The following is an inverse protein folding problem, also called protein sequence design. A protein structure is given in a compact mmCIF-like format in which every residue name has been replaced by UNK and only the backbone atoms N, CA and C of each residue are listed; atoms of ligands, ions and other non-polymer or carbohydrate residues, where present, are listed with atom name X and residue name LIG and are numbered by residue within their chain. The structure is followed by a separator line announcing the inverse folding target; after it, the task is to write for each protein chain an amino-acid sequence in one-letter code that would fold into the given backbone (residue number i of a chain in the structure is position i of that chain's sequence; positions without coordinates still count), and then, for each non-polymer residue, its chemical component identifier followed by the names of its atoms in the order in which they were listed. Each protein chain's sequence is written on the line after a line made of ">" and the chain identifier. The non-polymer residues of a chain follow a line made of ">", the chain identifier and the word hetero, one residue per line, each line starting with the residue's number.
data_IF_199253333262
#
_entry.id   IF_199253333262
#
_cell.length_a   1.000
_cell.length_b   1.000
_cell.length_c   1.000
_cell.angle_alpha   90.00
_cell.angle_beta   90.00
_cell.angle_gamma   90.00
#
_symmetry.space_group_name_H-M   'P 1'
#
loop_
_entity.id
_entity.type
_entity.pdbx_description
1 polymer ?
#
# COMPACT_ATOMS: atom_id res chain seq x y z
N UNK A 1 -7.24 -15.97 -15.95
CA UNK A 1 -5.84 -15.78 -15.53
C UNK A 1 -5.33 -15.43 -14.24
N UNK A 2 -3.95 -15.65 -13.96
CA UNK A 2 -3.33 -15.71 -13.03
C UNK A 2 -1.95 -14.46 -13.13
N UNK A 3 -1.46 -13.62 -12.49
CA UNK A 3 -0.54 -12.86 -12.39
C UNK A 3 0.07 -12.85 -10.51
N UNK A 4 1.24 -12.05 -11.04
CA UNK A 4 2.42 -11.89 -9.62
C UNK A 4 3.58 -11.96 -9.80
N UNK A 5 4.46 -11.53 -8.68
CA UNK A 5 6.21 -11.17 -8.85
C UNK A 5 6.69 -12.06 -8.08
N UNK A 6 7.97 -12.71 -8.52
CA UNK A 6 8.87 -13.74 -8.31
C UNK A 6 9.81 -13.12 -7.15
N UNK A 7 9.94 -13.34 -6.25
CA UNK A 7 11.21 -13.26 -5.22
C UNK A 7 11.48 -14.70 -4.58
N UNK A 8 13.20 -14.32 -4.67
CA UNK A 8 14.00 -15.78 -4.69
C UNK A 8 14.96 -15.71 -3.24
N UNK A 9 14.54 -15.11 -2.16
CA UNK A 9 15.56 -14.25 -1.43
C UNK A 9 15.25 -15.59 -0.12
N UNK A 10 15.86 -16.76 0.84
CA UNK A 10 15.61 -17.77 1.34
C UNK A 10 14.29 -17.49 2.48
N UNK A 11 14.43 -16.17 2.98
CA UNK A 11 13.63 -15.60 4.18
C UNK A 11 12.41 -15.00 3.64
N UNK A 12 12.01 -15.27 2.29
CA UNK A 12 11.14 -14.09 1.27
C UNK A 12 9.86 -14.96 2.25
N UNK A 13 8.41 -14.41 2.37
CA UNK A 13 7.22 -15.43 3.43
C UNK A 13 6.32 -14.45 2.54
N UNK A 14 5.29 -14.74 2.98
CA UNK A 14 4.05 -14.21 2.91
C UNK A 14 4.07 -13.35 4.34
N UNK A 15 3.24 -12.33 4.27
CA UNK A 15 3.14 -11.31 5.71
C UNK A 15 1.33 -10.33 5.17
N UNK A 16 1.02 -9.68 6.04
CA UNK A 16 -0.38 -9.21 6.16
C UNK A 16 0.68 -7.94 6.70
N UNK A 17 -0.01 -6.85 5.66
CA UNK A 17 0.86 -5.26 5.89
C UNK A 17 0.50 -4.87 6.99
N UNK A 18 -0.83 -5.21 7.43
CA UNK A 18 -1.54 -4.26 8.88
C UNK A 18 -2.05 -2.79 8.10
N UNK A 19 -2.63 -2.26 9.31
CA UNK A 19 -3.16 -0.79 8.99
C UNK A 19 -1.84 0.01 8.75
N UNK A 20 -1.85 0.72 7.73
CA UNK A 20 -1.13 2.33 7.66
C UNK A 20 -1.38 3.96 7.75
N UNK A 21 -0.78 4.24 8.40
CA UNK A 21 -1.29 6.10 8.92
C UNK A 21 -1.18 6.53 7.45
N UNK A 22 -1.47 8.10 7.37
CA UNK A 22 -1.58 8.86 6.87
C UNK A 22 0.04 9.38 6.06
N UNK A 23 0.88 9.79 7.03
CA UNK A 23 2.36 9.40 6.93
C UNK A 23 2.70 8.49 5.50
N UNK A 24 2.26 7.14 5.63
CA UNK A 24 2.67 6.06 4.66
C UNK A 24 1.76 6.72 3.56
N UNK A 25 0.47 7.28 3.46
CA UNK A 25 -0.11 7.36 2.33
C UNK A 25 0.69 8.54 1.23
N UNK A 26 0.68 9.30 2.05
CA UNK A 26 1.51 10.91 1.62
C UNK A 26 2.49 10.30 0.73
N UNK A 27 3.56 9.78 1.42
CA UNK A 27 4.88 9.14 0.97
C UNK A 27 4.96 7.90 -0.39
N UNK A 28 3.76 7.51 0.01
CA UNK A 28 3.16 6.45 -0.94
C UNK A 28 2.68 7.16 -2.40
N UNK A 29 2.01 8.63 -2.10
CA UNK A 29 1.52 8.86 -3.03
C UNK A 29 2.42 9.52 -4.05
N UNK A 30 3.47 10.09 -3.22
CA UNK A 30 4.56 11.31 -4.12
C UNK A 30 5.43 10.19 -4.34
N UNK A 31 5.78 8.78 -4.29
CA UNK A 31 6.43 7.83 -4.84
C UNK A 31 5.96 7.47 -5.98
N UNK A 32 4.72 7.46 -6.21
CA UNK A 32 3.81 6.90 -7.23
C UNK A 32 3.04 7.41 -8.19
N UNK A 33 3.69 9.55 -8.19
CA UNK A 33 3.28 10.74 -8.75
C UNK A 33 1.56 10.58 -8.39
N UNK A 34 1.44 10.08 -7.80
CA UNK A 34 -0.63 10.14 -7.73
C UNK A 34 -0.50 11.08 -6.51
N UNK A 35 -2.27 12.04 -6.29
CA UNK A 35 -2.77 12.36 -5.55
C UNK A 35 -2.94 11.50 -4.01
N UNK A 36 -3.01 12.26 -2.86
CA UNK A 36 -3.43 11.52 -1.45
C UNK A 36 -4.75 10.90 -2.00
N UNK A 37 -5.60 11.43 -2.43
CA UNK A 37 -7.11 11.22 -2.61
C UNK A 37 -7.07 9.86 -2.94
N UNK A 38 -6.36 9.96 -4.27
CA UNK A 38 -6.36 8.67 -4.96
C UNK A 38 -5.83 7.60 -4.68
N UNK A 39 -4.60 7.33 -3.73
CA UNK A 39 -3.59 7.07 -2.73
C UNK A 39 -4.77 6.17 -1.72
N UNK A 40 -5.34 7.14 -1.15
CA UNK A 40 -6.40 6.49 0.08
C UNK A 40 -7.56 5.55 -0.48
N UNK A 41 -7.81 6.34 -1.73
CA UNK A 41 -9.01 5.59 -2.46
C UNK A 41 -8.46 3.84 -3.36
N UNK A 42 -7.00 3.58 -3.21
CA UNK A 42 -6.68 2.33 -3.53
C UNK A 42 -6.33 1.76 -2.31
N UNK A 43 -6.01 2.22 -1.41
CA UNK A 43 -5.24 1.82 -0.32
C UNK A 43 -6.28 1.76 1.08
N UNK A 44 -7.62 2.20 0.72
CA UNK A 44 -8.60 1.90 1.53
C UNK A 44 -9.14 0.96 2.43
N UNK A 45 -8.85 -0.22 2.22
CA UNK A 45 -9.21 -1.44 3.25
C UNK A 45 -7.98 -1.37 4.20
N UNK A 46 -6.57 -0.80 3.77
CA UNK A 46 -5.31 -0.46 4.66
C UNK A 46 -5.44 0.38 5.74
N UNK A 47 -6.38 1.25 5.34
CA UNK A 47 -6.04 2.88 6.26
C UNK A 47 -5.85 2.84 8.03
N UNK A 48 -5.55 2.99 8.42
CA UNK A 48 -5.88 3.68 9.55
C UNK A 48 -6.48 4.45 10.70
N UNK A 49 -7.02 5.78 9.30
CA UNK A 49 -7.44 6.68 9.87
C UNK A 49 -8.57 6.84 8.58
N UNK A 50 -9.98 7.50 8.88
CA UNK A 50 -11.12 8.12 7.94
C UNK A 50 -10.66 9.41 7.06
N UNK A 51 -10.57 8.73 5.85
CA UNK A 51 -10.03 9.98 4.75
C UNK A 51 -11.84 10.74 4.42
N UNK A 52 -10.79 12.06 4.35
CA UNK A 52 -12.02 13.16 3.98
C UNK A 52 -12.91 12.97 2.53
#
# INVERSE_FOLDING_TARGET
>A
SVSGLYFAHPAARYFVLGKIGRDQVEDYAERKGMSVEQAEKWLAPALNYNPE
#
